data_IF_729852354975
#
_entry.id   IF_729852354975
#
_cell.length_a   1.000
_cell.length_b   1.000
_cell.length_c   1.000
_cell.angle_alpha   90.00
_cell.angle_beta   90.00
_cell.angle_gamma   90.00
#
_symmetry.space_group_name_H-M   'P 1'
#
loop_
_entity.id
_entity.type
_entity.pdbx_description
1 polymer ?
#
# COMPACT_ATOMS: atom_id res chain seq x y z
N UNK A 1 23.24 -2.84 -14.41
CA UNK A 1 23.26 -4.15 -13.67
C UNK A 1 22.17 -3.74 -12.87
N UNK A 2 21.10 -5.10 -13.38
CA UNK A 2 20.07 -4.95 -12.71
C UNK A 2 20.40 -5.56 -11.17
N UNK A 3 19.75 -4.58 -10.19
CA UNK A 3 20.14 -5.16 -8.89
C UNK A 3 18.15 -5.25 -8.54
N UNK A 4 17.57 -6.54 -8.81
CA UNK A 4 16.26 -6.98 -8.11
C UNK A 4 16.36 -7.09 -6.74
N UNK A 5 15.44 -6.30 -5.95
CA UNK A 5 15.67 -6.20 -4.65
C UNK A 5 15.98 -7.92 -4.05
N UNK A 6 16.41 -8.36 -4.05
CA UNK A 6 16.76 -9.88 -3.62
C UNK A 6 15.86 -10.07 -2.49
N UNK A 7 14.52 -11.13 -2.24
CA UNK A 7 13.96 -11.66 -1.51
C UNK A 7 14.68 -11.52 -0.13
N UNK A 8 13.50 -11.07 1.04
CA UNK A 8 14.28 -10.95 2.41
C UNK A 8 13.89 -12.05 2.88
N UNK A 9 14.17 -13.14 3.56
CA UNK A 9 13.73 -13.89 4.15
C UNK A 9 13.10 -13.69 5.58
N UNK A 10 11.80 -13.85 5.45
CA UNK A 10 10.90 -13.82 6.71
C UNK A 10 10.55 -15.30 7.44
N UNK A 11 11.46 -14.98 8.90
CA UNK A 11 11.07 -15.98 9.42
C UNK A 11 9.70 -16.68 10.24
N UNK A 12 8.51 -17.09 9.49
CA UNK A 12 7.74 -17.22 10.21
C UNK A 12 7.10 -18.45 11.38
N UNK A 13 6.97 -18.12 12.48
CA UNK A 13 6.79 -19.19 13.62
C UNK A 13 5.21 -19.79 13.44
N UNK A 14 5.26 -20.89 12.93
CA UNK A 14 4.16 -22.11 12.73
C UNK A 14 3.03 -22.00 14.09
N UNK A 15 2.22 -21.33 13.89
CA UNK A 15 1.32 -21.86 14.63
C UNK A 15 0.72 -23.32 15.46
N UNK A 16 1.12 -24.42 14.68
CA UNK A 16 0.83 -25.35 15.14
C UNK A 16 2.12 -26.41 15.56
N UNK A 17 3.20 -25.85 14.95
CA UNK A 17 4.75 -26.30 15.28
C UNK A 17 5.53 -25.97 15.86
N UNK A 18 6.20 -26.08 16.30
CA UNK A 18 7.15 -24.77 17.29
C UNK A 18 8.49 -24.84 16.77
N UNK A 19 8.38 -24.42 15.28
CA UNK A 19 9.59 -24.06 14.33
C UNK A 19 9.51 -23.10 13.74
N UNK A 20 10.71 -22.44 13.22
CA UNK A 20 11.00 -20.90 12.63
C UNK A 20 10.63 -21.77 10.66
N UNK A 21 9.74 -21.44 9.59
CA UNK A 21 9.94 -21.87 8.23
C UNK A 21 9.87 -19.83 8.13
N UNK A 22 11.66 -20.17 6.76
CA UNK A 22 12.25 -18.99 6.21
C UNK A 22 11.05 -19.20 4.69
N UNK A 23 10.27 -18.00 4.56
CA UNK A 23 9.88 -18.18 3.42
C UNK A 23 10.22 -16.54 2.55
N UNK A 24 10.42 -16.91 1.60
CA UNK A 24 10.74 -15.57 0.70
C UNK A 24 9.82 -15.45 0.24
N UNK A 25 8.93 -13.88 1.28
CA UNK A 25 7.67 -13.14 1.20
C UNK A 25 8.25 -12.14 0.73
N UNK A 26 7.82 -11.54 -0.12
CA UNK A 26 7.86 -9.87 -0.51
C UNK A 26 8.26 -9.29 0.64
N UNK A 27 9.27 -8.18 0.54
CA UNK A 27 9.77 -7.45 1.69
C UNK A 27 8.10 -6.74 1.83
N UNK A 28 7.66 -6.50 3.42
CA UNK A 28 6.72 -5.28 3.69
C UNK A 28 6.40 -4.25 2.68
N UNK A 29 8.02 -3.96 2.69
CA UNK A 29 7.59 -2.49 1.76
C UNK A 29 7.58 -2.63 0.21
N UNK A 30 7.99 -3.65 -0.40
CA UNK A 30 7.30 -3.82 -1.54
C UNK A 30 5.43 -4.29 -1.80
N UNK A 31 5.01 -5.48 -0.56
CA UNK A 31 3.88 -5.20 -0.58
C UNK A 31 3.04 -3.76 -0.40
N UNK A 32 3.36 -3.11 0.53
CA UNK A 32 2.97 -1.43 0.58
C UNK A 32 3.16 -0.76 -0.80
N UNK A 33 4.56 -1.04 -1.81
CA UNK A 33 4.78 0.10 -3.19
C UNK A 33 3.46 -0.65 -3.77
N UNK A 34 2.96 -1.92 -3.98
CA UNK A 34 2.16 -2.28 -5.07
C UNK A 34 0.86 -2.08 -4.88
N UNK A 35 0.71 -1.70 -3.25
CA UNK A 35 -0.48 -1.31 -3.40
C UNK A 35 -0.44 0.16 -3.60
N UNK A 36 0.10 1.13 -3.39
CA UNK A 36 0.13 2.66 -3.19
C UNK A 36 0.20 2.53 -4.92
N UNK A 37 1.44 1.93 -5.44
CA UNK A 37 0.80 2.33 -7.18
C UNK A 37 -0.07 1.79 -7.59
N UNK A 38 -0.80 0.92 -7.16
CA UNK A 38 -2.23 0.42 -7.78
C UNK A 38 -2.99 1.59 -7.90
N UNK A 39 -3.50 2.25 -6.06
CA UNK A 39 -4.04 3.17 -5.80
C UNK A 39 -3.74 4.34 -6.74
N UNK A 40 -2.40 5.40 -6.94
CA UNK A 40 -2.28 6.12 -7.44
C UNK A 40 -2.18 6.34 -9.03
N UNK A 41 -1.78 5.12 -9.61
CA UNK A 41 -2.05 4.72 -11.17
C UNK A 41 -3.43 5.00 -11.55
N UNK A 42 -4.30 4.17 -10.76
CA UNK A 42 -5.92 4.02 -11.21
C UNK A 42 -6.61 5.51 -10.41
N UNK A 43 -6.40 5.84 -9.33
CA UNK A 43 -7.10 6.99 -8.70
C UNK A 43 -8.67 6.84 -8.79
N UNK A 44 -9.29 7.23 -9.12
CA UNK A 44 -10.74 7.70 -9.04
C UNK A 44 -11.60 6.47 -10.02
N UNK A 45 -10.80 5.52 -10.97
CA UNK A 45 -11.23 4.49 -11.77
C UNK A 45 -11.34 3.45 -10.84
N UNK A 46 -10.50 2.95 -9.72
CA UNK A 46 -10.53 1.82 -9.07
C UNK A 46 -11.36 1.36 -8.42
N UNK A 47 -11.63 0.36 -8.08
CA UNK A 47 -12.72 -1.18 -7.72
C UNK A 47 -12.00 -1.46 -6.69
N UNK A 48 -10.96 -1.26 -6.22
CA UNK A 48 -9.89 -1.99 -5.17
C UNK A 48 -10.41 -1.23 -4.09
N UNK A 49 -11.08 -1.41 -3.06
CA UNK A 49 -11.26 -0.87 -1.91
C UNK A 49 -10.28 -1.36 -0.70
N UNK A 50 -10.49 -2.86 -0.88
CA UNK A 50 -9.15 -3.96 -0.59
C UNK A 50 -7.69 -2.85 0.02
N UNK A 51 -7.38 -2.58 -1.23
CA UNK A 51 -6.04 -2.18 -1.00
C UNK A 51 -5.60 -0.78 -0.51
N UNK A 52 -6.67 -0.20 0.20
CA UNK A 52 -7.11 0.86 0.75
C UNK A 52 -7.29 0.51 2.71
N UNK A 53 -7.55 -0.60 2.27
CA UNK A 53 -7.74 -1.53 3.26
C UNK A 53 -6.39 -2.30 4.09
N UNK A 54 -6.36 -2.89 3.09
CA UNK A 54 -4.79 -3.39 3.59
C UNK A 54 -3.46 -2.47 3.72
N UNK A 55 -3.47 -1.57 3.14
CA UNK A 55 -3.09 -0.45 3.25
C UNK A 55 -2.95 0.28 4.69
N UNK A 56 -3.91 0.27 5.28
CA UNK A 56 -4.74 0.33 6.71
C UNK A 56 -4.03 -0.33 7.64
N UNK A 57 -4.39 -1.46 7.96
CA UNK A 57 -3.95 -2.78 8.60
C UNK A 57 -2.72 -2.76 8.82
N UNK A 58 -1.87 -2.50 7.52
CA UNK A 58 -0.34 -2.68 7.70
C UNK A 58 0.49 -1.70 8.39
N UNK A 59 -0.55 -0.46 8.18
CA UNK A 59 0.43 0.54 8.94
C UNK A 59 0.16 0.59 10.50
N UNK A 60 -1.03 0.42 10.60
CA UNK A 60 -1.51 -0.21 12.47
C UNK A 60 -0.49 -1.17 12.51
N UNK A 61 -0.25 -2.25 11.90
CA UNK A 61 0.57 -3.46 12.63
C UNK A 61 1.87 -3.36 12.49
N UNK A 62 2.63 -2.59 11.09
CA UNK A 62 4.09 -2.39 10.89
C UNK A 62 4.67 -1.13 10.34
N UNK A 63 3.61 -0.15 10.59
CA UNK A 63 4.62 1.10 10.23
C UNK A 63 5.61 1.14 10.83
N UNK A 64 6.15 0.92 12.02
CA UNK A 64 7.57 0.94 13.12
C UNK A 64 8.74 -0.07 12.28
N UNK A 65 7.82 -0.83 11.68
CA UNK A 65 9.24 -2.10 10.78
C UNK A 65 9.46 -1.92 9.97
N UNK A 66 8.79 -0.38 9.26
CA UNK A 66 8.89 0.11 7.67
C UNK A 66 10.45 0.61 7.80
N UNK A 67 11.23 0.45 6.86
CA UNK A 67 12.23 0.74 6.10
C UNK A 67 11.44 1.58 5.04
N UNK A 68 11.82 3.05 5.10
CA UNK A 68 11.74 4.40 4.31
C UNK A 68 12.34 4.40 3.11
N UNK A 69 13.54 4.01 3.18
CA UNK A 69 14.50 3.33 2.03
C UNK A 69 14.33 2.27 1.18
N UNK A 70 13.94 1.50 1.74
CA UNK A 70 13.49 0.06 1.03
C UNK A 70 12.10 0.29 0.43
N UNK A 71 11.23 0.96 0.81
CA UNK A 71 9.94 1.43 0.78
C UNK A 71 10.13 2.46 -0.46
N UNK A 72 10.75 3.52 -0.76
CA UNK A 72 10.54 4.32 -1.74
C UNK A 72 11.59 3.94 -2.92
N UNK A 73 12.72 2.85 -2.84
CA UNK A 73 12.94 2.18 -3.61
C UNK A 73 12.23 0.98 -4.22
N UNK A 74 10.99 0.33 -3.67
CA UNK A 74 10.61 -0.63 -3.90
C UNK A 74 9.35 0.16 -4.90
N UNK A 75 9.22 1.65 -4.29
CA UNK A 75 7.88 2.23 -4.97
C UNK A 75 8.63 2.78 -6.26
N UNK A 76 9.85 3.05 -6.30
CA UNK A 76 10.26 3.47 -7.72
C UNK A 76 10.12 2.48 -8.95
N UNK A 77 11.23 0.98 -8.07
CA UNK A 77 11.02 0.00 -8.92
C UNK A 77 9.66 -0.45 -9.87
N UNK A 78 8.92 -0.30 -8.75
CA UNK A 78 7.24 -1.32 -9.18
C UNK A 78 6.76 -0.54 -9.98
N UNK A 79 6.78 0.64 -9.87
CA UNK A 79 6.15 1.97 -10.44
C UNK A 79 6.59 2.27 -11.91
N UNK A 80 8.28 2.55 -12.14
CA UNK A 80 8.92 1.83 -13.48
C UNK A 80 8.36 1.16 -14.12
N UNK A 81 8.69 -0.01 -13.65
CA UNK A 81 7.93 -1.39 -14.58
C UNK A 81 6.30 -1.58 -15.33
N UNK A 82 5.63 -0.66 -14.57
CA UNK A 82 4.25 -0.35 -14.80
C UNK A 82 4.58 0.70 -15.43
N UNK A 83 5.47 1.57 -15.71
CA UNK A 83 5.03 2.94 -16.94
C UNK A 83 4.35 3.81 -15.89
N UNK A 84 4.04 3.79 -14.70
CA UNK A 84 3.30 4.95 -13.78
C UNK A 84 4.34 5.68 -13.05
N UNK A 85 5.66 5.63 -12.88
CA UNK A 85 6.48 6.78 -12.35
C UNK A 85 6.46 8.13 -12.36
N UNK A 86 6.55 8.51 -13.71
CA UNK A 86 6.77 9.75 -14.33
C UNK A 86 5.48 10.69 -13.92
N UNK A 87 4.38 10.25 -14.10
CA UNK A 87 3.07 10.80 -13.82
C UNK A 87 2.89 10.95 -12.82
N UNK A 88 3.32 9.70 -11.59
CA UNK A 88 2.71 9.74 -10.28
C UNK A 88 4.00 10.84 -9.72
N UNK A 89 4.95 10.76 -10.07
CA UNK A 89 6.29 11.58 -9.55
C UNK A 89 5.37 13.14 -9.35
N UNK A 90 4.97 12.85 -10.97
CA UNK A 90 4.64 14.68 -11.31
C UNK A 90 3.63 15.56 -10.66
N UNK A 91 2.24 14.27 -10.93
CA UNK A 91 0.69 14.49 -10.11
C UNK A 91 0.60 14.10 -8.96
N UNK A 92 1.03 13.54 -8.04
CA UNK A 92 0.96 12.77 -6.78
C UNK A 92 -0.02 13.77 -5.94
N UNK A 93 0.22 15.16 -5.63
CA UNK A 93 -0.75 15.77 -5.02
C UNK A 93 -2.11 15.96 -5.68
N UNK A 94 -2.22 15.89 -6.63
CA UNK A 94 -4.04 16.12 -8.16
C UNK A 94 -4.27 14.67 -7.79
N UNK A 95 -3.68 13.89 -7.99
CA UNK A 95 -4.25 12.59 -7.37
C UNK A 95 -4.65 12.23 -6.51
N UNK A 96 -4.09 12.59 -5.34
CA UNK A 96 -4.33 12.81 -3.76
C UNK A 96 -5.98 13.02 -3.48
N UNK A 97 -5.53 14.05 -4.13
CA UNK A 97 -6.50 15.00 -4.06
C UNK A 97 -7.92 15.03 -4.84
N UNK A 98 -7.75 14.13 -5.55
CA UNK A 98 -9.09 13.68 -6.43
C UNK A 98 -9.22 12.48 -6.13
N UNK A 99 -8.30 11.32 -5.23
CA UNK A 99 -9.23 10.50 -4.68
C UNK A 99 -10.34 11.20 -2.87
N UNK A 100 -9.50 11.90 -2.45
CA UNK A 100 -10.06 12.40 -1.08
C UNK A 100 -11.18 13.00 -1.22
N UNK A 101 -11.29 13.74 -2.66
CA UNK A 101 -12.71 14.68 -2.49
C UNK A 101 -13.95 13.98 -3.82
N UNK A 102 -13.59 12.48 -3.60
CA UNK A 102 -14.39 11.53 -4.85
C UNK A 102 -15.43 10.40 -3.74
N UNK A 103 -16.25 11.24 -3.90
CA UNK A 103 -17.59 10.97 -3.81
C UNK A 103 -17.91 9.35 -4.19
N UNK A 104 -17.44 9.04 -5.22
CA UNK A 104 -17.36 8.00 -5.80
C UNK A 104 -16.61 6.68 -5.30
N UNK A 105 -15.56 6.90 -4.45
CA UNK A 105 -14.99 5.99 -3.70
C UNK A 105 -14.91 6.24 -2.15
N UNK A 106 -15.72 6.74 -1.98
CA UNK A 106 -16.51 7.56 -0.62
C UNK A 106 -17.60 6.13 -0.66
N UNK A 107 -18.69 6.26 -2.11
CA UNK A 107 -19.55 5.43 -2.35
C UNK A 107 -19.28 4.12 -2.24
N UNK A 108 -18.17 3.74 -2.81
CA UNK A 108 -17.80 2.07 -3.02
C UNK A 108 -16.74 1.89 -1.77
N UNK A 109 -16.44 2.42 -0.78
CA UNK A 109 -15.70 2.32 0.45
C UNK A 109 -16.66 1.66 1.20
N UNK A 110 -18.02 2.56 1.69
CA UNK A 110 -19.23 2.39 2.28
C UNK A 110 -19.96 0.88 2.15
N UNK A 111 -19.85 0.52 0.57
CA UNK A 111 -20.50 -0.25 0.12
C UNK A 111 -19.40 -1.40 0.56
N UNK A 112 -17.90 -1.92 0.78
CA UNK A 112 -17.27 -2.22 0.84
C UNK A 112 -17.32 -3.11 2.51
N UNK A 113 -17.49 -1.97 2.95
CA UNK A 113 -17.18 -1.80 4.68
C UNK A 113 -18.39 -3.19 5.35
N UNK A 114 -19.54 -2.88 4.60
CA UNK A 114 -20.89 -3.37 4.67
C UNK A 114 -20.85 -4.57 4.00
N UNK A 115 -20.22 -5.17 3.58
CA UNK A 115 -19.90 -6.26 2.82
C UNK A 115 -18.83 -7.42 3.55
N UNK A 116 -17.93 -6.71 4.28
CA UNK A 116 -16.86 -7.23 5.09
C UNK A 116 -16.53 -6.51 6.40
N UNK A 117 -16.97 -7.62 7.08
CA UNK A 117 -17.12 -7.60 8.84
C UNK A 117 -15.63 -7.24 9.23
N UNK A 118 -14.66 -7.49 8.59
CA UNK A 118 -13.21 -7.20 9.15
C UNK A 118 -12.90 -5.70 8.62
N UNK A 119 -13.79 -4.93 7.95
CA UNK A 119 -13.70 -3.53 7.38
C UNK A 119 -14.57 -2.60 8.39
N UNK A 120 -15.41 -3.41 9.00
CA UNK A 120 -16.59 -2.49 9.20
C UNK A 120 -17.08 -1.37 9.89
N UNK A 121 -15.44 -1.64 10.30
CA UNK A 121 -14.75 -0.21 12.32
C UNK A 121 -14.48 1.06 11.39
N UNK A 122 -14.06 1.02 10.23
CA UNK A 122 -12.57 1.59 9.09
C UNK A 122 -13.52 2.54 8.24
N UNK A 123 -13.28 3.84 8.84
CA UNK A 123 -13.96 4.93 8.33
C UNK A 123 -13.11 5.63 7.00
N UNK A 124 -13.94 5.99 5.72
CA UNK A 124 -12.62 6.66 4.70
C UNK A 124 -11.58 7.34 4.94
N UNK A 125 -11.98 8.07 5.71
CA UNK A 125 -11.49 9.17 5.80
C UNK A 125 -10.23 8.74 6.48
N UNK A 126 -10.35 7.62 8.03
CA UNK A 126 -8.94 6.68 8.19
C UNK A 126 -8.45 6.07 7.33
N UNK A 127 -8.95 5.17 6.57
CA UNK A 127 -8.29 5.02 5.37
C UNK A 127 -7.47 5.69 4.64
N UNK A 128 -7.97 6.54 4.27
CA UNK A 128 -7.49 7.56 3.20
C UNK A 128 -6.05 8.64 4.35
N UNK A 129 -6.21 8.64 5.38
CA UNK A 129 -5.20 9.44 6.51
C UNK A 129 -3.94 7.94 6.27
N UNK A 130 -4.38 7.03 6.45
CA UNK A 130 -3.56 5.41 6.23
C UNK A 130 -2.95 5.87 4.96
N UNK A 131 -3.25 5.79 3.83
CA UNK A 131 -2.66 5.75 2.85
C UNK A 131 -1.78 6.89 2.41
N UNK A 132 -2.09 8.31 3.01
CA UNK A 132 -1.51 9.66 3.12
C UNK A 132 -0.19 8.89 3.70
N UNK A 133 -0.03 8.52 4.97
CA UNK A 133 1.00 8.71 5.94
C UNK A 133 2.04 7.63 5.29
N UNK A 134 1.54 6.32 3.98
CA UNK A 134 2.50 5.25 4.06
C UNK A 134 2.97 6.05 2.71
N UNK A 135 2.60 6.84 2.12
CA UNK A 135 2.82 7.24 0.99
C UNK A 135 3.92 8.74 1.19
N UNK A 136 3.61 9.18 2.35
CA UNK A 136 4.74 10.72 2.59
C UNK A 136 5.86 9.85 3.10
N UNK A 137 6.73 8.62 3.82
CA UNK A 137 7.52 8.07 4.02
C UNK A 137 8.16 7.71 2.20
N UNK A 138 7.28 7.75 1.12
CA UNK A 138 8.07 7.65 -0.29
C UNK A 138 8.21 9.22 -0.50
N UNK A 139 9.18 9.81 0.28
CA UNK A 139 10.21 11.34 0.08
C UNK A 139 10.43 11.21 -1.83
N UNK A 140 9.72 12.30 -2.27
CA UNK A 140 10.44 12.29 -3.71
C UNK A 140 11.30 13.15 -3.97
N UNK A 141 11.37 14.22 -2.77
CA UNK A 141 12.35 15.06 -2.72
C UNK A 141 14.16 14.44 -3.20
#
# INVERSE_FOLDING_TARGET
YKITPRAIEYKFRLLLEDRLISVLAYNLETVFAEKLETILSRGTTTTRMRDYYDIHILMELHESNLNEDFLKQAFIETSRHRGSFDNIKKSSDEYIEMIETSEILLNLWERYRSKNEYASEIGWIEALASMKRAFNKIDFS
#
